data_IF_668471267673
#
_entry.id   IF_668471267673
#
_cell.length_a   1.000
_cell.length_b   1.000
_cell.length_c   1.000
_cell.angle_alpha   90.00
_cell.angle_beta   90.00
_cell.angle_gamma   90.00
#
_symmetry.space_group_name_H-M   'P 1'
#
loop_
_entity.id
_entity.type
_entity.pdbx_description
1 polymer ?
#
# COMPACT_ATOMS: atom_id res chain seq x y z
N UNK A 1 21.90 2.46 -14.97
CA UNK A 1 20.00 3.12 -14.54
C UNK A 1 19.23 2.23 -13.91
N UNK A 2 18.94 0.64 -14.10
CA UNK A 2 17.99 -0.20 -13.95
C UNK A 2 18.24 -0.30 -12.17
N UNK A 3 19.25 -0.61 -11.64
CA UNK A 3 19.48 -0.70 -10.23
C UNK A 3 18.95 0.61 -9.14
N UNK A 4 18.66 1.67 -9.78
CA UNK A 4 18.08 3.14 -9.29
C UNK A 4 16.58 2.78 -9.06
N UNK A 5 16.17 2.11 -10.67
CA UNK A 5 14.91 1.67 -10.42
C UNK A 5 14.67 0.86 -9.58
N UNK A 6 15.02 -0.39 -9.16
CA UNK A 6 14.96 -1.00 -8.15
C UNK A 6 14.78 -0.82 -6.94
N UNK A 7 15.96 0.17 -6.53
CA UNK A 7 15.98 0.33 -5.30
C UNK A 7 14.58 1.20 -5.06
N UNK A 8 14.12 2.47 -5.76
CA UNK A 8 13.30 2.83 -5.64
C UNK A 8 11.75 2.02 -5.73
N UNK A 9 11.94 1.17 -6.23
CA UNK A 9 10.63 0.34 -6.27
C UNK A 9 10.09 -0.31 -5.11
N UNK A 10 11.50 -1.05 -4.54
CA UNK A 10 11.86 -1.54 -2.84
C UNK A 10 11.58 -0.71 -2.01
N UNK A 11 12.07 0.76 -2.21
CA UNK A 11 11.38 1.91 -1.35
C UNK A 11 9.92 2.19 -1.21
N UNK A 12 9.30 2.19 -2.28
CA UNK A 12 8.27 2.56 -2.53
C UNK A 12 7.12 1.26 -1.87
N UNK A 13 7.81 0.05 -1.84
CA UNK A 13 6.85 -1.09 -1.36
C UNK A 13 7.13 -1.15 0.14
N UNK A 14 8.18 -0.48 0.49
CA UNK A 14 8.53 -1.00 2.21
C UNK A 14 8.03 0.46 2.43
N UNK A 15 7.58 1.49 1.98
CA UNK A 15 7.31 2.88 2.16
C UNK A 15 5.46 2.61 2.74
N UNK A 16 5.31 1.89 1.08
CA UNK A 16 3.68 1.49 1.23
C UNK A 16 3.30 0.17 2.15
N UNK A 17 3.94 -0.96 2.95
CA UNK A 17 4.37 -1.45 3.71
C UNK A 17 3.77 -1.07 5.24
N UNK A 18 4.85 -0.19 5.29
CA UNK A 18 4.82 0.87 6.68
C UNK A 18 4.01 1.41 7.35
N UNK A 19 4.15 2.22 5.80
CA UNK A 19 2.51 3.18 6.31
C UNK A 19 1.06 2.74 6.70
N UNK A 20 0.75 1.40 5.99
CA UNK A 20 -0.30 0.33 6.66
C UNK A 20 -1.39 1.30 6.05
N UNK A 21 -2.40 1.22 6.38
CA UNK A 21 -3.64 2.17 5.91
C UNK A 21 -3.69 3.53 5.59
N UNK A 22 -2.67 4.04 5.91
CA UNK A 22 -2.59 5.47 5.25
C UNK A 22 -1.40 5.73 3.87
N UNK A 23 -1.23 4.53 3.88
CA UNK A 23 -0.61 4.68 2.47
C UNK A 23 -1.19 4.15 1.67
N UNK A 24 -2.39 3.70 1.75
CA UNK A 24 -3.34 3.68 0.68
C UNK A 24 -4.43 4.61 -0.02
N UNK A 25 -3.86 5.88 0.65
CA UNK A 25 -4.40 7.04 0.25
C UNK A 25 -3.89 7.80 -1.37
N UNK A 26 -2.52 6.74 -0.96
CA UNK A 26 -1.60 7.33 -2.62
C UNK A 26 -1.84 6.18 -3.77
N UNK A 27 -2.77 5.30 -3.25
CA UNK A 27 -3.02 3.90 -4.61
C UNK A 27 -3.50 4.54 -5.55
N UNK A 28 -4.96 5.29 -5.16
CA UNK A 28 -5.83 5.95 -6.21
C UNK A 28 -4.42 6.89 -7.30
N UNK A 29 -4.26 8.11 -6.58
CA UNK A 29 -3.29 8.55 -7.60
C UNK A 29 -2.26 8.26 -8.13
N UNK A 30 -1.58 7.17 -7.78
CA UNK A 30 -0.45 6.21 -8.82
C UNK A 30 -1.36 5.85 -9.61
N UNK A 31 -2.55 4.99 -9.52
CA UNK A 31 -2.81 4.18 -10.26
C UNK A 31 -3.40 4.66 -11.43
N UNK A 32 -4.10 6.02 -11.29
CA UNK A 32 -4.51 7.03 -12.12
C UNK A 32 -3.08 7.49 -13.17
N UNK A 33 -1.87 8.22 -12.39
CA UNK A 33 -1.16 9.28 -12.80
C UNK A 33 0.21 8.35 -13.40
N UNK A 34 0.21 6.91 -13.14
CA UNK A 34 1.60 6.70 -13.15
C UNK A 34 0.91 5.15 -14.09
N UNK A 35 0.26 4.56 -13.80
CA UNK A 35 -0.61 3.61 -14.53
C UNK A 35 -1.81 3.80 -15.58
N UNK A 36 -2.05 5.29 -15.58
CA UNK A 36 -3.01 5.94 -16.55
C UNK A 36 -4.32 4.93 -16.79
N UNK A 37 -4.60 4.20 -15.85
CA UNK A 37 -5.91 3.61 -15.60
C UNK A 37 -7.43 4.74 -14.94
N UNK A 38 -8.31 4.17 -15.61
CA UNK A 38 -9.54 4.90 -15.76
C UNK A 38 -9.76 5.31 -13.65
N UNK A 39 -10.06 6.20 -13.55
CA UNK A 39 -10.31 6.81 -12.35
C UNK A 39 -11.45 5.59 -11.60
N UNK A 40 -11.85 5.38 -11.85
CA UNK A 40 -13.52 4.45 -11.92
C UNK A 40 -13.04 2.99 -11.68
N UNK A 41 -11.96 2.48 -12.34
CA UNK A 41 -10.91 1.57 -12.30
C UNK A 41 -9.86 1.51 -11.06
N UNK A 42 -9.41 2.48 -10.80
CA UNK A 42 -8.32 2.97 -10.34
C UNK A 42 -8.96 3.26 -8.40
N UNK A 43 -10.16 3.77 -8.27
CA UNK A 43 -11.25 3.46 -7.05
C UNK A 43 -11.58 1.68 -6.71
N UNK A 44 -11.71 1.17 -7.74
CA UNK A 44 -11.92 -0.33 -6.99
C UNK A 44 -10.83 -0.78 -6.68
N UNK A 45 -9.33 -1.18 -7.48
CA UNK A 45 -8.44 -1.64 -7.53
C UNK A 45 -7.51 -0.76 -6.14
N UNK A 46 -8.05 0.49 -5.62
CA UNK A 46 -7.37 0.98 -4.53
C UNK A 46 -8.66 0.57 -3.66
N UNK A 47 -9.89 0.37 -3.35
CA UNK A 47 -10.53 -0.64 -2.27
C UNK A 47 -10.12 -1.77 -1.53
N UNK A 48 -9.80 -2.24 -3.20
CA UNK A 48 -9.18 -4.07 -2.81
C UNK A 48 -7.44 -3.98 -2.12
N UNK A 49 -6.49 -3.22 -2.94
CA UNK A 49 -5.65 -3.12 -2.18
C UNK A 49 -5.58 -2.51 -0.70
N UNK A 50 -6.29 -1.65 -0.61
CA UNK A 50 -6.44 -0.96 1.24
C UNK A 50 -7.19 -2.33 1.83
N UNK A 51 -8.17 -3.04 1.31
CA UNK A 51 -8.92 -3.86 2.10
C UNK A 51 -7.48 -5.16 2.47
N UNK A 52 -6.68 -5.24 1.52
CA UNK A 52 -5.87 -6.66 2.02
C UNK A 52 -4.46 -6.16 2.47
N UNK A 53 -3.67 -4.71 2.47
CA UNK A 53 -3.13 -4.08 3.26
C UNK A 53 -3.65 -4.14 4.79
N UNK A 54 -4.40 -3.56 5.07
CA UNK A 54 -5.24 -3.22 6.09
C UNK A 54 -5.34 -4.77 6.61
N UNK A 55 -5.61 -5.70 6.29
CA UNK A 55 -5.86 -7.19 7.10
C UNK A 55 -4.65 -7.59 7.17
N UNK A 56 -3.62 -7.54 6.34
CA UNK A 56 -1.98 -7.94 6.76
C UNK A 56 -1.79 -7.04 7.96
N UNK A 57 -1.88 -5.80 7.57
CA UNK A 57 -1.45 -4.63 8.54
C UNK A 57 -2.14 -4.78 10.19
N UNK A 58 -2.93 -5.36 10.43
CA UNK A 58 -3.64 -5.10 11.58
C UNK A 58 -3.73 -6.71 11.98
N UNK A 59 -3.26 -7.97 11.44
CA UNK A 59 -2.43 -8.88 12.12
C UNK A 59 -1.47 -8.70 13.19
N UNK A 60 -0.33 -7.93 12.67
CA UNK A 60 0.91 -7.78 13.89
C UNK A 60 0.91 -7.14 14.79
N UNK A 61 -0.35 -6.01 14.64
CA UNK A 61 -0.79 -5.02 15.60
C UNK A 61 -2.00 -5.85 16.86
N UNK A 62 -2.55 -6.69 16.25
CA UNK A 62 -3.45 -7.55 17.05
C UNK A 62 -2.59 -8.47 17.55
N UNK A 63 -1.96 -8.82 17.56
CA UNK A 63 -0.63 -10.08 18.01
C UNK A 63 0.13 -9.00 19.38
N UNK A 64 0.14 -7.47 18.84
CA UNK A 64 1.48 -7.08 20.07
C UNK A 64 -0.04 -6.35 20.89
N UNK A 65 -1.49 -6.24 20.56
CA UNK A 65 -2.00 -5.96 21.83
C UNK A 65 -2.43 -7.36 23.12
N UNK A 66 -2.15 -8.24 22.33
CA UNK A 66 -2.37 -9.92 23.46
C UNK A 66 -1.11 -9.95 24.28
N UNK A 67 0.13 -9.36 23.49
CA UNK A 67 1.35 -9.60 24.37
C UNK A 67 1.54 -8.40 25.51
N UNK A 68 0.69 -6.95 25.62
CA UNK A 68 0.61 -6.11 26.01
C UNK A 68 -0.24 -5.98 27.31
N UNK A 69 -1.39 -6.82 27.00
CA UNK A 69 -2.33 -7.13 28.07
C UNK A 69 -2.00 -8.04 28.95
#
# INVERSE_FOLDING_TARGET
MELAGYLAFVFVGVVLGLLGGGGSILSIPILVYLFNVEPVLASAYSLFIVGVTSLVGAVPKYRQHIYNA
#
